data_IF_748980912084
#
_entry.id   IF_748980912084
#
_cell.length_a   1.000
_cell.length_b   1.000
_cell.length_c   1.000
_cell.angle_alpha   90.00
_cell.angle_beta   90.00
_cell.angle_gamma   90.00
#
_symmetry.space_group_name_H-M   'P 1'
#
loop_
_entity.id
_entity.type
_entity.pdbx_description
1 polymer ?
#
# COMPACT_ATOMS: atom_id res chain seq x y z
N UNK A 1 4.16 8.11 10.75
CA UNK A 1 5.11 8.86 8.96
C UNK A 1 4.84 8.16 8.11
N UNK A 2 5.55 8.34 7.11
CA UNK A 2 5.41 7.63 6.31
C UNK A 2 6.41 7.27 5.66
N UNK A 3 6.74 6.50 4.53
CA UNK A 3 7.83 5.33 3.58
C UNK A 3 8.41 6.67 3.41
N UNK A 4 9.57 6.76 2.71
CA UNK A 4 10.05 7.28 1.68
C UNK A 4 10.05 6.84 0.73
N UNK A 5 9.68 7.86 -0.18
CA UNK A 5 8.99 7.41 -1.77
C UNK A 5 7.76 7.12 -1.74
N UNK A 6 6.92 6.81 -0.62
CA UNK A 6 5.44 6.49 -0.67
C UNK A 6 4.29 7.16 -0.89
N UNK A 7 3.59 7.08 -2.08
CA UNK A 7 2.38 7.84 -2.65
C UNK A 7 1.35 8.04 -1.36
N UNK A 8 1.43 8.97 -0.59
CA UNK A 8 0.21 9.54 0.46
C UNK A 8 -1.26 9.48 -0.30
N UNK A 9 -2.22 7.91 -0.21
CA UNK A 9 -3.19 8.17 -0.95
C UNK A 9 -4.16 7.73 -0.41
N UNK A 10 -5.44 8.59 0.01
CA UNK A 10 -6.44 8.25 0.91
C UNK A 10 -7.47 7.01 0.56
N UNK A 11 -7.55 6.21 1.44
CA UNK A 11 -8.77 5.07 1.07
C UNK A 11 -9.86 5.60 0.05
N UNK A 12 -10.14 6.31 0.91
CA UNK A 12 -11.39 7.71 0.07
C UNK A 12 -11.23 8.12 -1.46
N UNK A 13 -9.85 8.52 -1.46
CA UNK A 13 -9.33 8.77 -2.83
C UNK A 13 -8.96 7.29 -3.97
N UNK A 14 -8.50 6.58 -3.76
CA UNK A 14 -8.14 5.15 -4.21
C UNK A 14 -8.80 4.66 -5.34
N UNK A 15 -10.12 4.60 -5.07
CA UNK A 15 -11.17 4.15 -6.63
C UNK A 15 -10.86 5.57 -7.40
N UNK A 16 -10.81 6.79 -7.13
CA UNK A 16 -11.07 7.75 -7.93
C UNK A 16 -9.63 8.30 -8.83
N UNK A 17 -8.34 7.72 -8.17
CA UNK A 17 -7.43 7.77 -8.53
C UNK A 17 -6.86 6.62 -8.61
N UNK A 18 -6.81 5.74 -9.29
CA UNK A 18 -6.44 4.48 -9.19
C UNK A 18 -5.72 4.13 -11.18
N UNK A 19 -6.35 4.80 -11.77
CA UNK A 19 -5.71 5.46 -12.78
C UNK A 19 -4.40 5.98 -13.14
N UNK A 20 -4.31 6.83 -11.69
CA UNK A 20 -2.59 7.37 -11.51
C UNK A 20 -1.97 6.24 -11.46
N UNK A 21 -1.88 5.13 -11.00
CA UNK A 21 -1.19 3.97 -11.05
C UNK A 21 -1.32 3.09 -12.05
N UNK A 22 0.22 2.49 -12.10
CA UNK A 22 0.26 1.13 -12.90
C UNK A 22 0.17 -0.10 -12.90
N UNK A 23 -1.11 -0.54 -12.78
CA UNK A 23 -1.31 -1.87 -12.64
C UNK A 23 -0.01 -3.12 -13.35
N UNK A 24 0.80 -2.77 -13.92
CA UNK A 24 2.16 -3.63 -14.67
C UNK A 24 2.93 -3.67 -13.59
N UNK A 25 2.83 -2.61 -12.22
CA UNK A 25 4.17 -2.28 -11.67
C UNK A 25 3.98 -3.27 -10.02
N UNK A 26 4.99 -3.65 -9.47
CA UNK A 26 4.93 -4.67 -7.85
C UNK A 26 4.56 -2.89 -7.31
N UNK A 27 3.36 -3.53 -6.62
CA UNK A 27 3.09 -2.22 -5.44
C UNK A 27 2.36 -2.79 -4.43
N UNK A 28 3.32 -2.31 -3.43
CA UNK A 28 3.05 -2.10 -2.19
C UNK A 28 1.94 -1.31 -1.46
N UNK A 29 1.23 -1.74 -0.77
CA UNK A 29 0.24 -1.03 0.16
C UNK A 29 0.59 -1.18 1.84
N UNK A 30 0.43 0.11 2.45
CA UNK A 30 0.72 0.11 3.86
C UNK A 30 -0.25 1.29 4.68
N UNK A 31 -0.74 0.88 5.41
CA UNK A 31 -1.44 2.09 6.54
C UNK A 31 -0.69 1.97 7.73
N UNK A 32 -1.33 2.75 9.06
CA UNK A 32 -0.89 2.65 10.28
C UNK A 32 -0.73 1.52 10.51
N UNK A 33 -1.88 0.17 10.77
CA UNK A 33 -1.56 -1.20 11.29
C UNK A 33 -2.09 -1.83 10.44
N UNK A 34 -2.11 -1.99 9.09
CA UNK A 34 -2.19 -3.16 8.64
C UNK A 34 -4.13 -3.15 7.68
N UNK A 35 -4.67 -3.05 8.34
CA UNK A 35 -6.18 -3.12 8.20
C UNK A 35 -6.73 -2.37 6.79
N UNK A 36 -6.45 -1.31 7.00
CA UNK A 36 -6.98 0.00 6.00
C UNK A 36 -6.01 -0.74 4.55
N UNK A 37 -5.04 -1.23 4.66
CA UNK A 37 -4.11 -1.25 3.39
C UNK A 37 -4.50 -3.03 2.85
N UNK A 38 -5.03 -3.43 4.04
CA UNK A 38 -5.73 -5.15 3.14
C UNK A 38 -6.64 -4.75 1.89
N UNK A 39 -7.63 -4.02 2.43
CA UNK A 39 -8.84 -3.53 1.80
C UNK A 39 -8.34 -2.80 0.83
N UNK A 40 -7.39 -1.63 0.59
CA UNK A 40 -6.73 -1.20 -0.67
C UNK A 40 -6.26 -2.20 -1.40
N UNK A 41 -5.39 -3.53 -1.03
CA UNK A 41 -4.87 -4.13 -1.56
C UNK A 41 -5.73 -5.15 -2.16
N UNK A 42 -6.50 -5.58 -1.59
CA UNK A 42 -8.32 -6.35 -2.20
C UNK A 42 -8.46 -5.36 -3.16
N UNK A 43 -9.42 -4.25 -3.10
CA UNK A 43 -9.03 -3.13 -4.35
C UNK A 43 -8.45 -3.25 -5.37
N UNK A 44 -6.98 -2.83 -5.42
CA UNK A 44 -6.29 -2.82 -6.23
C UNK A 44 -6.33 -4.25 -6.73
N UNK A 45 -6.28 -5.39 -6.66
CA UNK A 45 -6.21 -7.06 -6.91
C UNK A 45 -7.53 -6.79 -8.14
N UNK A 46 -9.25 -6.26 -7.48
CA UNK A 46 -10.13 -6.23 -8.21
C UNK A 46 -9.84 -5.54 -9.73
N UNK A 47 -8.94 -4.41 -9.42
CA UNK A 47 -9.04 -3.67 -10.64
C UNK A 47 -7.83 -4.34 -11.76
N UNK A 48 -7.31 -5.22 -11.62
CA UNK A 48 -6.54 -5.76 -12.07
C UNK A 48 -4.68 -5.46 -12.40
N UNK A 49 -4.54 -5.37 -10.68
CA UNK A 49 -3.03 -5.16 -10.83
C UNK A 49 -2.94 -6.32 -10.34
N UNK A 50 -1.74 -6.72 -11.06
CA UNK A 50 -0.81 -7.92 -11.47
C UNK A 50 0.09 -8.47 -9.88
N UNK A 51 0.45 -7.49 -9.04
CA UNK A 51 1.11 -7.59 -8.07
C UNK A 51 1.43 -6.61 -7.09
N UNK A 52 0.39 -6.51 -6.38
CA UNK A 52 -0.06 -6.15 -5.08
C UNK A 52 0.50 -7.07 -3.42
N UNK A 53 1.25 -6.28 -2.54
CA UNK A 53 1.61 -6.73 -1.72
C UNK A 53 1.33 -5.81 -0.28
N UNK A 54 0.73 -6.64 0.66
CA UNK A 54 0.14 -5.71 2.05
C UNK A 54 1.24 -5.80 2.89
N UNK A 55 1.93 -4.63 3.50
CA UNK A 55 2.78 -4.68 4.13
C UNK A 55 1.81 -4.77 5.92
N UNK A 56 2.29 -6.09 6.37
CA UNK A 56 1.29 -6.53 7.27
C UNK A 56 2.12 -5.91 9.03
N UNK A 57 1.55 -5.04 9.59
CA UNK A 57 1.76 -4.71 10.77
C UNK A 57 1.62 -3.24 10.31
N UNK A 58 1.65 -2.77 9.00
CA UNK A 58 1.68 -1.48 8.54
C UNK A 58 2.92 -0.63 8.91
N UNK A 59 2.70 0.30 8.57
CA UNK A 59 4.00 1.39 8.96
C UNK A 59 4.62 0.90 10.74
N UNK A 60 3.73 0.73 11.54
CA UNK A 60 4.42 0.74 12.90
C UNK A 60 5.12 -0.36 12.93
N UNK A 61 4.23 -1.89 12.15
CA UNK A 61 5.75 -2.76 12.08
C UNK A 61 6.95 -2.50 11.47
N UNK A 62 6.99 -1.63 10.37
CA UNK A 62 8.17 -1.22 9.05
C UNK A 62 9.25 -0.02 10.20
N UNK A 63 8.65 0.94 11.23
CA UNK A 63 9.67 1.60 11.86
C UNK A 63 9.98 0.55 13.45
N UNK A 64 9.32 -0.59 13.52
CA UNK A 64 9.56 -1.02 14.36
C UNK A 64 10.74 -2.28 14.34
N UNK A 65 10.81 -2.34 13.01
CA UNK A 65 11.89 -3.43 12.10
C UNK A 65 13.50 -2.79 12.01
N UNK A 66 14.11 -2.68 13.23
CA UNK A 66 15.49 -2.06 12.36
C UNK A 66 15.89 -2.57 10.92
N UNK A 67 16.25 -1.30 10.22
CA UNK A 67 17.14 -1.61 8.94
C UNK A 67 18.54 -2.45 9.25
N UNK A 68 18.26 -3.92 8.98
CA UNK A 68 19.60 -4.19 9.08
C UNK A 68 20.01 -4.69 7.79
N UNK A 69 20.99 -3.46 7.79
CA UNK A 69 22.05 -3.03 6.68
C UNK A 69 22.72 -4.28 5.71
#
# INVERSE_FOLDING_TARGET
>A
GTIDGAVSMPMADLPRRIDELDPTRPTVVFCAGGYRSSVAASLLRSEGFADVSDLLGGFTAWVATPATV
#
